data_IF_141208953221
#
_entry.id   IF_141208953221
#
_cell.length_a   1.000
_cell.length_b   1.000
_cell.length_c   1.000
_cell.angle_alpha   90.00
_cell.angle_beta   90.00
_cell.angle_gamma   90.00
#
_symmetry.space_group_name_H-M   'P 1'
#
loop_
_entity.id
_entity.type
_entity.pdbx_description
1 polymer ?
#
# COMPACT_ATOMS: atom_id res chain seq x y z
N UNK A 1 -8.85 -0.02 27.28
CA UNK A 1 -7.65 -0.29 26.39
C UNK A 1 -7.75 1.36 26.41
N UNK A 2 -6.58 1.49 26.99
CA UNK A 2 -6.04 2.87 27.33
C UNK A 2 -5.91 3.76 25.90
N UNK A 3 -6.64 4.91 25.87
CA UNK A 3 -6.90 6.27 24.26
C UNK A 3 -5.34 6.42 24.18
N UNK A 4 -4.76 5.81 23.44
CA UNK A 4 -3.35 6.65 23.23
C UNK A 4 -3.77 7.67 22.24
N UNK A 5 -3.04 9.20 23.19
CA UNK A 5 -3.74 9.97 22.52
C UNK A 5 -2.91 10.59 21.36
N UNK A 6 -4.32 11.15 20.05
CA UNK A 6 -3.60 11.29 19.04
C UNK A 6 -3.07 12.25 18.99
N UNK A 7 -1.91 12.55 18.06
CA UNK A 7 -0.57 13.36 17.84
C UNK A 7 -0.97 14.44 17.14
N UNK A 8 -1.90 14.00 15.98
CA UNK A 8 -2.31 14.91 15.43
C UNK A 8 -3.52 16.17 15.25
N UNK A 9 -4.36 15.71 16.84
CA UNK A 9 -5.25 16.52 17.43
C UNK A 9 -4.84 17.18 18.61
N UNK A 10 -4.79 18.84 18.83
CA UNK A 10 -4.86 19.32 19.88
C UNK A 10 -5.65 19.42 20.70
N UNK A 11 -5.48 19.78 21.97
CA UNK A 11 -6.39 19.65 23.00
C UNK A 11 -7.83 19.99 22.95
N UNK A 12 -8.10 20.96 21.94
CA UNK A 12 -9.62 21.48 21.49
C UNK A 12 -9.95 20.66 20.41
N UNK A 13 -9.16 19.68 19.86
CA UNK A 13 -9.50 18.73 18.53
C UNK A 13 -9.55 19.40 17.62
N UNK A 14 -8.65 20.27 17.21
CA UNK A 14 -8.38 21.35 16.12
C UNK A 14 -6.96 20.32 15.64
N UNK A 15 -6.84 20.13 14.26
CA UNK A 15 -5.77 19.47 13.84
C UNK A 15 -4.69 20.63 13.50
N UNK A 16 -3.49 19.51 13.67
CA UNK A 16 -1.89 20.45 13.62
C UNK A 16 -0.99 19.32 12.91
N UNK A 17 -0.23 19.95 12.40
CA UNK A 17 1.24 19.28 11.73
C UNK A 17 1.95 19.48 13.31
N UNK A 18 2.39 17.55 13.46
CA UNK A 18 3.55 17.61 14.46
C UNK A 18 4.50 18.23 13.93
N UNK A 19 5.56 18.70 15.08
CA UNK A 19 7.06 18.84 14.67
C UNK A 19 7.96 17.93 15.55
N UNK A 20 8.48 17.32 14.10
CA UNK A 20 9.81 16.69 14.55
C UNK A 20 11.29 16.85 14.24
N UNK A 21 11.43 18.36 14.28
CA UNK A 21 12.62 18.62 13.93
C UNK A 21 13.53 18.46 14.61
N UNK A 22 13.52 18.05 15.87
CA UNK A 22 14.53 17.88 17.10
C UNK A 22 14.97 16.05 17.25
N UNK A 23 13.82 14.92 16.80
CA UNK A 23 14.18 13.91 16.41
C UNK A 23 15.02 13.56 15.26
N UNK A 24 16.09 12.69 16.30
CA UNK A 24 17.30 12.17 15.19
C UNK A 24 16.89 11.59 13.73
N UNK A 25 17.55 12.04 13.23
CA UNK A 25 17.36 11.09 11.46
C UNK A 25 17.54 9.48 11.54
N UNK A 26 17.15 8.65 11.48
CA UNK A 26 17.01 7.09 11.34
C UNK A 26 16.57 6.71 10.18
N UNK A 27 17.21 5.40 10.11
CA UNK A 27 16.20 4.57 8.87
C UNK A 27 15.34 3.89 9.37
N UNK A 28 13.92 3.93 8.46
CA UNK A 28 12.52 3.17 8.86
C UNK A 28 12.15 2.85 7.51
N UNK A 29 11.70 1.41 8.22
CA UNK A 29 10.86 1.09 7.35
C UNK A 29 8.84 0.57 6.96
N UNK A 30 8.37 0.90 6.40
CA UNK A 30 6.66 -0.01 6.82
C UNK A 30 6.49 -0.54 5.64
N UNK A 31 5.69 -1.39 5.75
CA UNK A 31 5.34 -2.39 4.69
C UNK A 31 4.12 -2.45 4.61
N UNK A 32 3.43 -2.23 3.54
CA UNK A 32 1.31 -2.31 3.69
C UNK A 32 1.08 -3.11 2.17
N UNK A 33 -0.28 -3.69 2.31
CA UNK A 33 -0.37 -4.67 1.35
C UNK A 33 -1.86 -3.74 1.16
N UNK A 34 -2.33 -4.46 -0.19
CA UNK A 34 -3.43 -4.10 -0.16
C UNK A 34 -4.21 -5.94 -1.63
N UNK A 35 -5.51 -5.56 -1.56
CA UNK A 35 -6.02 -6.45 -2.35
C UNK A 35 -6.98 -6.10 -3.56
N UNK A 36 -6.86 -5.81 -5.14
CA UNK A 36 -8.54 -5.84 -5.77
C UNK A 36 -8.91 -7.17 -6.10
N UNK A 37 -10.22 -7.10 -5.98
CA UNK A 37 -11.27 -8.34 -6.40
C UNK A 37 -11.65 -8.14 -7.65
N UNK A 38 -11.33 -9.21 -8.43
CA UNK A 38 -12.18 -8.53 -9.65
C UNK A 38 -13.07 -10.01 -10.34
N UNK A 39 -13.36 -10.25 -11.43
CA UNK A 39 -14.14 -11.20 -11.82
C UNK A 39 -12.91 -12.53 -12.48
N UNK A 40 -12.82 -14.03 -12.47
CA UNK A 40 -11.96 -15.00 -12.23
C UNK A 40 -11.53 -14.45 -13.85
N UNK A 41 -12.51 -14.17 -14.56
CA UNK A 41 -11.95 -13.92 -16.33
C UNK A 41 -11.39 -12.54 -16.58
N UNK A 42 -11.16 -11.77 -16.12
CA UNK A 42 -10.49 -10.58 -15.39
C UNK A 42 -9.07 -11.00 -15.20
N UNK A 43 -8.57 -12.28 -14.12
CA UNK A 43 -7.75 -12.41 -13.96
C UNK A 43 -6.57 -13.06 -14.90
N UNK A 44 -7.38 -13.61 -16.09
CA UNK A 44 -6.54 -14.05 -17.17
C UNK A 44 -5.50 -13.03 -17.56
N UNK A 45 -6.16 -11.90 -18.10
CA UNK A 45 -5.75 -10.79 -18.91
C UNK A 45 -4.20 -10.15 -18.47
N UNK A 46 -3.88 -9.92 -17.47
CA UNK A 46 -2.80 -9.65 -16.92
C UNK A 46 -1.49 -10.75 -16.85
N UNK A 47 -2.18 -12.18 -16.60
CA UNK A 47 -1.78 -13.46 -16.96
C UNK A 47 -0.81 -13.74 -18.27
N UNK A 48 -1.69 -13.44 -19.04
CA UNK A 48 -1.55 -13.82 -20.18
C UNK A 48 -0.80 -12.71 -21.33
N UNK A 49 -0.90 -11.27 -20.65
CA UNK A 49 -0.22 -10.30 -20.92
C UNK A 49 -1.21 -9.66 -22.63
N UNK A 50 -2.54 -9.78 -22.19
CA UNK A 50 -3.82 -9.46 -23.12
C UNK A 50 -4.29 -8.44 -22.62
N UNK A 51 -4.12 -7.78 -21.79
CA UNK A 51 -4.91 -6.64 -21.67
C UNK A 51 -5.17 -5.88 -22.84
N UNK A 52 -6.86 -4.86 -22.65
CA UNK A 52 -6.74 -4.11 -23.61
C UNK A 52 -5.86 -3.08 -23.66
N UNK A 53 -5.36 -2.63 -22.74
CA UNK A 53 -5.35 -1.56 -22.03
C UNK A 53 -3.71 -1.34 -21.93
N UNK A 54 -2.81 -2.28 -22.28
CA UNK A 54 -1.41 -2.69 -22.03
C UNK A 54 -1.08 -3.67 -20.63
N UNK A 55 0.71 -2.85 -20.28
CA UNK A 55 0.52 -3.90 -19.32
C UNK A 55 0.35 -3.02 -17.95
N UNK A 56 -0.61 -4.17 -17.63
CA UNK A 56 -1.67 -3.42 -15.95
C UNK A 56 -0.52 -3.47 -15.08
N UNK A 57 0.40 -4.67 -14.54
CA UNK A 57 1.17 -4.90 -13.48
C UNK A 57 1.93 -4.00 -13.60
N UNK A 58 2.89 -3.67 -14.97
CA UNK A 58 4.14 -3.10 -14.69
C UNK A 58 3.67 -1.01 -14.53
N UNK A 59 2.22 -1.20 -15.34
CA UNK A 59 1.73 -0.10 -14.83
C UNK A 59 0.93 0.24 -13.51
N UNK A 60 0.71 -1.09 -12.92
CA UNK A 60 0.20 -0.60 -11.21
C UNK A 60 1.30 -0.46 -10.59
N UNK A 61 2.40 -1.04 -10.67
CA UNK A 61 3.93 -0.86 -10.04
C UNK A 61 4.50 0.46 -10.48
N UNK A 62 4.61 1.20 -11.44
CA UNK A 62 5.00 2.46 -11.72
C UNK A 62 4.13 3.24 -10.60
N UNK A 63 3.04 3.15 -10.84
CA UNK A 63 1.72 4.04 -10.16
C UNK A 63 1.81 3.79 -8.35
N UNK A 64 2.32 2.97 -8.13
CA UNK A 64 2.13 2.46 -6.89
C UNK A 64 3.69 3.69 -5.93
N UNK A 65 4.95 3.42 -6.72
CA UNK A 65 6.09 4.38 -6.98
C UNK A 65 5.57 6.15 -6.72
N UNK A 66 4.90 6.26 -7.64
CA UNK A 66 4.86 7.67 -7.82
C UNK A 66 3.97 8.21 -6.71
N UNK A 67 2.45 7.31 -6.38
CA UNK A 67 2.04 6.77 -5.04
C UNK A 67 2.86 7.93 -3.71
N UNK A 68 3.54 6.64 -3.82
CA UNK A 68 4.63 6.46 -2.45
C UNK A 68 5.01 7.96 -2.48
N UNK A 69 5.95 8.30 -3.32
CA UNK A 69 6.56 9.61 -2.84
C UNK A 69 5.79 10.97 -3.33
N UNK A 70 4.58 10.86 -3.85
CA UNK A 70 3.62 11.92 -3.27
C UNK A 70 2.29 11.80 -1.99
N UNK A 71 2.69 10.90 -1.49
CA UNK A 71 2.02 10.63 -0.30
C UNK A 71 1.73 12.26 0.27
N UNK A 72 2.96 12.80 0.72
CA UNK A 72 2.27 14.73 1.27
C UNK A 72 1.52 14.86 1.23
N UNK A 73 1.26 14.87 -0.40
CA UNK A 73 0.65 15.89 -1.54
C UNK A 73 -0.65 15.66 -1.13
N UNK A 74 -1.15 14.13 -1.11
CA UNK A 74 -2.40 13.55 -1.20
C UNK A 74 -2.75 13.41 0.75
N UNK A 75 -2.24 13.36 1.06
CA UNK A 75 -2.60 13.67 2.84
C UNK A 75 -1.72 14.35 3.48
N UNK A 76 -3.31 15.69 3.88
CA UNK A 76 -3.06 16.60 4.47
C UNK A 76 -1.96 17.11 5.95
N UNK A 77 -1.38 16.02 6.36
CA UNK A 77 -0.55 16.29 7.62
C UNK A 77 0.70 15.63 7.57
N UNK A 78 0.51 14.97 6.28
CA UNK A 78 2.08 13.75 6.21
C UNK A 78 3.46 15.10 5.54
N UNK A 79 4.10 14.28 6.44
CA UNK A 79 5.52 15.60 6.56
C UNK A 79 6.06 15.18 4.20
N UNK A 80 6.70 16.06 3.82
CA UNK A 80 7.20 15.66 2.81
C UNK A 80 8.80 14.85 2.83
N UNK A 81 8.75 13.71 3.33
CA UNK A 81 10.51 12.53 3.25
C UNK A 81 10.42 12.00 2.16
N UNK A 82 11.78 12.79 1.56
CA UNK A 82 12.32 11.43 0.95
C UNK A 82 12.59 9.97 0.48
N UNK A 83 11.98 9.39 0.21
CA UNK A 83 11.82 7.60 -0.53
C UNK A 83 13.16 7.50 -0.73
N UNK A 84 14.40 6.33 -0.34
CA UNK A 84 15.31 5.83 -0.48
C UNK A 84 14.87 5.21 -2.03
N UNK A 85 15.81 5.16 -3.12
CA UNK A 85 15.87 4.44 -4.23
C UNK A 85 15.58 3.04 -4.62
N UNK A 86 15.74 2.19 -3.24
CA UNK A 86 15.26 0.63 -3.25
C UNK A 86 13.88 0.42 -2.80
N UNK A 87 12.82 1.37 -2.76
CA UNK A 87 11.34 0.95 -2.35
C UNK A 87 11.07 -0.43 -2.72
N UNK A 88 11.09 -1.49 -1.59
CA UNK A 88 10.52 -2.63 -1.97
C UNK A 88 9.48 -2.98 -3.27
N UNK A 89 9.53 -3.35 -3.98
CA UNK A 89 8.65 -3.60 -5.30
C UNK A 89 7.03 -4.12 -4.78
N UNK A 90 6.14 -3.79 -5.90
CA UNK A 90 5.25 -4.68 -5.69
C UNK A 90 5.21 -5.86 -5.29
N UNK A 91 4.22 -6.49 -4.74
CA UNK A 91 4.06 -8.09 -4.96
C UNK A 91 2.57 -8.46 -5.34
N UNK A 92 2.36 -8.97 -6.42
CA UNK A 92 1.00 -9.91 -6.73
C UNK A 92 1.10 -10.97 -6.46
N UNK A 93 0.12 -11.23 -5.54
CA UNK A 93 -0.72 -12.60 -5.16
C UNK A 93 -2.32 -12.81 -5.53
N UNK A 94 -2.38 -13.77 -6.95
CA UNK A 94 -3.97 -14.07 -7.59
C UNK A 94 -4.13 -15.21 -7.15
N UNK A 95 -5.37 -14.78 -5.28
CA UNK A 95 -5.99 -16.44 -5.45
C UNK A 95 -7.26 -16.38 -5.79
N UNK A 96 -7.81 -17.23 -6.84
CA UNK A 96 -8.46 -17.48 -7.23
C UNK A 96 -9.63 -18.52 -6.17
N UNK A 97 -10.65 -17.99 -5.40
CA UNK A 97 -11.45 -18.26 -4.70
C UNK A 97 -12.82 -18.80 -5.66
N UNK A 98 -12.33 -20.23 -6.08
CA UNK A 98 -13.26 -20.73 -6.26
C UNK A 98 -14.07 -21.48 -4.81
N UNK A 99 -15.32 -21.67 -5.26
CA UNK A 99 -16.62 -22.31 -4.35
C UNK A 99 -16.16 -23.74 -4.65
N UNK A 100 -15.08 -24.08 -3.90
CA UNK A 100 -15.00 -25.42 -4.30
C UNK A 100 -15.76 -25.33 -2.80
N UNK A 101 -16.15 -26.66 -2.29
CA UNK A 101 -16.39 -26.97 -0.91
C UNK A 101 -15.62 -28.35 -0.83
N UNK A 102 -14.37 -27.96 -0.57
CA UNK A 102 -14.07 -28.62 0.88
C UNK A 102 -12.62 -28.03 1.66
N UNK A 103 -12.89 -28.11 2.66
CA UNK A 103 -11.79 -27.37 3.50
C UNK A 103 -10.45 -28.01 3.38
N UNK A 104 -9.13 -27.25 2.46
CA UNK A 104 -8.03 -27.50 2.99
C UNK A 104 -7.26 -25.89 2.97
N UNK A 105 -6.85 -25.81 4.45
CA UNK A 105 -5.96 -24.02 4.10
C UNK A 105 -4.61 -24.16 3.93
N UNK A 106 -4.55 -23.78 2.30
CA UNK A 106 -3.00 -23.83 1.78
C UNK A 106 -2.49 -22.42 2.52
N UNK A 107 -1.33 -22.66 3.20
CA UNK A 107 -0.58 -21.69 4.03
C UNK A 107 0.00 -20.64 3.10
N UNK A 108 0.56 -19.78 3.38
CA UNK A 108 0.98 -18.65 2.36
C UNK A 108 2.90 -18.86 2.25
N UNK A 109 3.03 -19.20 1.04
CA UNK A 109 4.24 -19.12 0.48
C UNK A 109 5.08 -17.49 0.93
N UNK A 110 6.27 -18.16 1.33
CA UNK A 110 7.47 -16.99 1.74
C UNK A 110 7.80 -16.52 0.58
#
# INVERSE_FOLDING_TARGET
MPMTKLTHLDEDGCLHMVDVGSKDVTLRCAVATGRVRCQSTTLQFPRERRAPKGAVITTAEIAGIMAARRTHALIPLALPIELDEDLPGFRLDATSGGKSGDGTAGEPAR
#
